data_IF_284738047697
#
_entry.id   IF_284738047697
#
_cell.length_a   1.000
_cell.length_b   1.000
_cell.length_c   1.000
_cell.angle_alpha   90.00
_cell.angle_beta   90.00
_cell.angle_gamma   90.00
#
_symmetry.space_group_name_H-M   'P 1'
#
loop_
_entity.id
_entity.type
_entity.pdbx_description
1 polymer ?
#
# COMPACT_ATOMS: atom_id res chain seq x y z
N UNK A 1 -7.27 -21.64 18.05
CA UNK A 1 -7.53 -20.53 17.25
C UNK A 1 -7.41 -18.89 17.43
N UNK A 2 -6.35 -18.55 18.19
CA UNK A 2 -6.00 -17.29 18.45
C UNK A 2 -4.99 -16.50 17.36
N UNK A 3 -4.48 -17.54 17.59
CA UNK A 3 -3.04 -17.76 17.19
C UNK A 3 -3.14 -16.90 15.56
N UNK A 4 -3.33 -17.09 14.43
CA UNK A 4 -3.66 -16.88 13.23
C UNK A 4 -4.20 -15.01 13.21
N UNK A 5 -4.95 -15.25 13.98
CA UNK A 5 -6.23 -13.63 14.15
C UNK A 5 -4.65 -12.42 14.34
N UNK A 6 -3.49 -12.81 15.95
CA UNK A 6 -2.78 -11.98 16.02
C UNK A 6 -1.13 -11.76 15.12
N UNK A 7 -1.22 -12.69 14.57
CA UNK A 7 0.20 -12.50 13.69
C UNK A 7 -0.26 -12.08 12.06
N UNK A 8 -1.31 -12.16 11.48
CA UNK A 8 -2.27 -10.82 10.79
C UNK A 8 -2.41 -9.18 11.17
N UNK A 9 -2.58 -9.28 12.06
CA UNK A 9 -2.64 -7.93 13.12
C UNK A 9 -1.52 -7.46 13.01
N UNK A 10 -0.34 -8.18 13.48
CA UNK A 10 0.90 -7.61 13.78
C UNK A 10 1.79 -7.45 12.66
N UNK A 11 1.70 -8.43 11.49
CA UNK A 11 2.03 -7.50 10.51
C UNK A 11 1.82 -6.49 9.78
N UNK A 12 0.23 -6.22 9.89
CA UNK A 12 -0.19 -4.91 9.22
C UNK A 12 0.34 -3.61 10.05
N UNK A 13 0.34 -4.19 11.48
CA UNK A 13 1.20 -3.05 12.18
C UNK A 13 2.82 -2.58 11.90
N UNK A 14 2.95 -3.53 11.52
CA UNK A 14 4.45 -3.55 11.54
C UNK A 14 4.75 -2.53 10.10
N UNK A 15 4.13 -3.34 8.78
CA UNK A 15 3.91 -2.53 7.46
C UNK A 15 3.76 -0.82 7.88
N UNK A 16 2.59 -0.68 8.44
CA UNK A 16 2.08 0.78 8.88
C UNK A 16 3.48 1.38 9.36
N UNK A 17 3.67 0.82 10.55
CA UNK A 17 5.19 1.26 11.43
C UNK A 17 6.26 1.77 10.04
N UNK A 18 6.47 0.85 9.24
CA UNK A 18 7.89 1.01 8.36
C UNK A 18 7.13 2.00 7.64
N UNK A 19 6.55 1.91 6.85
CA UNK A 19 5.39 3.10 5.75
C UNK A 19 5.51 4.67 6.49
N UNK A 20 5.08 4.56 7.36
CA UNK A 20 5.67 6.34 8.18
C UNK A 20 6.93 6.25 8.09
N UNK A 21 8.15 5.10 8.97
CA UNK A 21 9.52 6.12 9.14
C UNK A 21 9.86 6.15 7.61
N UNK A 22 9.03 5.79 6.41
CA UNK A 22 10.05 6.10 4.89
C UNK A 22 9.15 7.20 4.60
N UNK A 23 7.86 7.51 5.18
CA UNK A 23 7.79 9.11 5.56
C UNK A 23 6.93 9.46 4.19
N UNK A 24 5.86 8.29 4.12
CA UNK A 24 4.64 8.07 3.22
C UNK A 24 4.03 8.80 3.81
N UNK A 25 2.84 10.20 2.72
CA UNK A 25 2.33 11.11 3.41
C UNK A 25 0.66 10.81 3.39
N UNK A 26 0.39 9.51 2.66
CA UNK A 26 -1.13 9.30 2.79
C UNK A 26 -0.78 7.42 2.29
N UNK A 27 -1.51 6.69 3.14
CA UNK A 27 -1.72 5.56 2.97
C UNK A 27 -3.24 5.05 2.90
N UNK A 28 -4.11 4.03 2.04
CA UNK A 28 -5.01 4.22 2.00
C UNK A 28 -4.77 1.80 1.58
N UNK A 29 -5.74 1.86 2.57
CA UNK A 29 -5.80 0.50 2.63
C UNK A 29 -7.32 -0.24 1.85
N UNK A 30 -7.41 -1.63 1.41
CA UNK A 30 -8.33 -1.46 0.27
C UNK A 30 -8.44 -3.21 0.62
N UNK A 31 -9.78 -3.70 0.85
CA UNK A 31 -9.87 -4.98 0.88
C UNK A 31 -9.91 -5.84 -0.22
N UNK A 32 -8.72 -6.54 -0.86
CA UNK A 32 -8.80 -7.64 -2.27
C UNK A 32 -10.04 -8.29 -2.10
N UNK A 33 -9.87 -8.42 -3.94
CA UNK A 33 -11.52 -8.73 -4.31
C UNK A 33 -11.08 -10.47 -3.36
N UNK A 34 -10.28 -11.17 -4.06
CA UNK A 34 -9.79 -12.44 -3.17
C UNK A 34 -9.96 -12.90 -1.52
N UNK A 35 -9.78 -11.98 -1.01
CA UNK A 35 -9.64 -12.06 0.42
C UNK A 35 -10.86 -12.75 1.01
N UNK A 36 -10.44 -13.92 1.97
CA UNK A 36 -11.59 -14.39 2.37
C UNK A 36 -12.32 -14.17 3.26
N UNK A 37 -13.49 -14.07 3.35
CA UNK A 37 -14.64 -13.56 3.89
C UNK A 37 -15.16 -13.43 5.52
N UNK A 38 -13.79 -14.76 5.91
CA UNK A 38 -13.54 -14.65 7.47
C UNK A 38 -12.70 -13.64 8.19
N UNK A 39 -11.92 -13.06 7.08
CA UNK A 39 -11.28 -11.97 7.87
C UNK A 39 -12.08 -10.52 8.05
N UNK A 40 -13.18 -10.76 7.44
CA UNK A 40 -14.22 -9.18 7.17
C UNK A 40 -14.70 -9.14 8.77
N UNK A 41 -14.98 -9.52 9.65
CA UNK A 41 -16.21 -9.52 10.48
C UNK A 41 -15.29 -8.66 11.63
N UNK A 42 -13.82 -8.43 11.58
CA UNK A 42 -13.60 -7.55 12.62
C UNK A 42 -13.56 -6.03 12.74
N UNK A 43 -14.01 -5.54 13.59
CA UNK A 43 -14.06 -4.40 14.10
C UNK A 43 -13.56 -3.68 13.76
N UNK A 44 -14.11 -3.04 12.38
CA UNK A 44 -12.85 -1.45 11.49
C UNK A 44 -12.23 -0.66 12.31
N UNK A 45 -13.29 0.07 13.30
CA UNK A 45 -12.99 1.15 14.57
C UNK A 45 -11.98 0.67 15.31
N UNK A 46 -11.99 -0.45 15.61
CA UNK A 46 -10.73 -0.83 16.71
C UNK A 46 -9.51 -0.85 15.70
N UNK A 47 -9.41 -1.44 14.87
CA UNK A 47 -8.45 -1.78 13.95
C UNK A 47 -8.10 -0.44 13.58
N UNK A 48 -9.03 0.68 13.44
CA UNK A 48 -8.81 1.95 13.06
C UNK A 48 -7.92 2.81 14.07
N UNK A 49 -8.48 2.52 14.83
CA UNK A 49 -7.75 3.36 16.83
C UNK A 49 -6.38 3.18 16.33
N UNK A 50 -6.11 1.38 16.71
CA UNK A 50 -4.73 0.79 17.06
C UNK A 50 -4.18 1.40 15.97
N UNK A 51 -4.46 1.27 14.61
CA UNK A 51 -3.28 1.80 13.03
C UNK A 51 -3.27 3.24 13.68
N UNK A 52 -4.02 4.16 13.78
CA UNK A 52 -3.88 5.68 14.62
C UNK A 52 -3.08 5.76 15.46
N UNK A 53 -2.44 5.15 16.57
CA UNK A 53 -1.50 4.92 17.46
C UNK A 53 0.03 4.06 17.18
N UNK A 54 -0.32 3.41 16.40
CA UNK A 54 0.97 3.08 15.76
C UNK A 54 1.54 4.20 14.92
N UNK A 55 0.79 4.62 13.92
CA UNK A 55 1.60 5.77 12.90
C UNK A 55 1.95 7.14 14.29
N UNK A 56 0.99 7.39 15.46
CA UNK A 56 2.04 8.66 16.29
C UNK A 56 2.91 8.04 16.21
N UNK A 57 3.33 6.66 16.59
CA UNK A 57 4.43 6.29 17.58
C UNK A 57 5.39 6.45 16.72
N UNK A 58 5.31 5.64 15.39
CA UNK A 58 6.61 5.53 14.31
C UNK A 58 6.76 7.39 14.44
N UNK A 59 6.08 8.11 13.83
CA UNK A 59 6.48 9.52 13.64
C UNK A 59 7.19 9.96 14.65
N UNK A 60 7.14 9.79 15.99
CA UNK A 60 7.53 10.27 17.34
C UNK A 60 8.98 9.46 17.55
N UNK A 61 9.31 8.35 16.88
CA UNK A 61 10.61 7.74 16.96
C UNK A 61 11.17 8.15 15.79
N UNK A 62 10.68 8.01 14.78
CA UNK A 62 11.71 8.50 13.12
C UNK A 62 11.86 9.91 13.29
N UNK A 63 11.16 10.83 13.89
CA UNK A 63 11.44 12.21 13.60
C UNK A 63 10.54 13.11 12.86
N UNK A 64 9.53 11.96 12.06
CA UNK A 64 8.72 12.73 11.20
C UNK A 64 7.51 13.75 11.69
N UNK A 65 7.56 14.86 11.16
CA UNK A 65 6.89 15.62 11.52
C UNK A 65 5.41 16.32 11.33
N UNK A 66 4.82 15.30 10.53
CA UNK A 66 3.22 14.96 9.84
C UNK A 66 2.83 13.77 10.33
N UNK A 67 1.23 13.42 10.39
CA UNK A 67 1.08 12.26 10.30
C UNK A 67 0.06 11.71 9.04
N UNK A 68 0.86 10.41 8.55
CA UNK A 68 0.11 9.93 7.43
C UNK A 68 -1.51 10.58 7.57
N UNK A 69 -1.92 10.54 6.40
CA UNK A 69 -3.61 10.43 5.71
C UNK A 69 -3.91 8.88 6.08
N UNK A 70 -4.69 8.50 6.61
CA UNK A 70 -4.94 7.18 6.64
C UNK A 70 -6.41 6.19 6.55
N UNK A 71 -6.61 5.78 5.55
CA UNK A 71 -8.22 5.17 5.17
C UNK A 71 -8.20 3.98 4.94
N UNK A 72 -9.62 3.69 5.23
CA UNK A 72 -9.78 2.07 4.83
C UNK A 72 -11.12 1.65 3.41
N UNK A 73 -10.72 1.84 2.73
CA UNK A 73 -11.49 1.29 1.59
C UNK A 73 -12.19 -0.10 1.39
N UNK A 74 -13.64 -0.43 0.75
CA UNK A 74 -14.07 -1.62 0.45
C UNK A 74 -13.28 -2.54 -0.35
N UNK A 75 -12.89 -1.65 -1.54
CA UNK A 75 -12.16 -2.62 -2.43
C UNK A 75 -11.43 -1.36 -3.22
N UNK A 76 -10.46 -1.81 -4.17
CA UNK A 76 -9.58 -1.31 -4.88
C UNK A 76 -10.33 0.43 -5.65
N UNK A 77 -11.30 -0.17 -6.03
CA UNK A 77 -11.94 0.81 -7.01
C UNK A 77 -12.43 2.49 -6.15
N UNK A 78 -12.50 2.03 -5.12
CA UNK A 78 -13.22 2.95 -4.01
C UNK A 78 -11.95 3.83 -3.49
N UNK A 79 -10.40 2.95 -3.28
CA UNK A 79 -9.34 3.75 -2.93
C UNK A 79 -9.04 4.44 -4.27
N UNK A 80 -9.09 4.03 -5.47
CA UNK A 80 -8.50 5.04 -6.24
C UNK A 80 -9.53 6.03 -6.92
N UNK A 81 -10.86 5.94 -6.49
CA UNK A 81 -11.46 6.94 -6.41
C UNK A 81 -11.43 8.10 -5.65
N UNK A 82 -11.36 7.36 -4.34
CA UNK A 82 -10.76 8.58 -3.34
C UNK A 82 -9.10 9.37 -3.66
N UNK A 83 -8.07 8.15 -3.82
CA UNK A 83 -6.89 9.20 -4.33
C UNK A 83 -6.94 9.99 -5.41
N UNK A 84 -7.44 9.71 -6.52
CA UNK A 84 -8.19 10.73 -7.99
C UNK A 84 -8.82 12.07 -7.33
N UNK A 85 -9.13 12.25 -6.31
CA UNK A 85 -9.78 13.32 -5.19
C UNK A 85 -8.77 14.69 -5.27
N UNK A 86 -7.61 13.79 -4.61
CA UNK A 86 -6.54 14.64 -4.11
C UNK A 86 -5.28 14.50 -4.92
N UNK A 87 -5.21 13.61 -5.82
CA UNK A 87 -4.10 13.04 -6.59
C UNK A 87 -4.01 13.19 -7.71
N UNK A 88 -3.24 13.46 -8.87
CA UNK A 88 -2.96 14.09 -10.54
C UNK A 88 -2.26 13.50 -11.02
N UNK A 89 -1.13 12.88 -10.42
CA UNK A 89 -0.09 12.09 -10.80
C UNK A 89 -0.24 11.08 -11.65
N UNK A 90 0.46 10.94 -11.75
CA UNK A 90 0.44 8.75 -12.85
C UNK A 90 0.62 8.23 -11.38
N UNK A 91 0.02 7.12 -11.17
CA UNK A 91 -0.27 5.83 -10.42
C UNK A 91 0.11 4.36 -11.29
N UNK A 92 1.15 4.04 -10.56
CA UNK A 92 1.53 2.49 -10.84
C UNK A 92 1.47 1.41 -10.30
N UNK A 93 0.61 0.27 -10.66
CA UNK A 93 0.64 -0.59 -9.79
C UNK A 93 1.82 -1.77 -9.87
N UNK A 94 2.08 -2.44 -8.76
CA UNK A 94 3.43 -3.21 -8.90
C UNK A 94 2.01 -5.17 -8.81
N UNK A 95 2.77 -5.59 -9.54
CA UNK A 95 2.43 -6.71 -10.30
C UNK A 95 3.29 -8.12 -10.65
N UNK A 96 3.45 -9.06 -10.42
CA UNK A 96 4.53 -10.07 -10.67
C UNK A 96 4.45 -10.42 -12.55
N UNK A 97 3.42 -10.37 -12.93
CA UNK A 97 2.98 -10.68 -14.49
C UNK A 97 3.01 -9.31 -15.27
N UNK A 98 4.15 -8.39 -15.01
CA UNK A 98 3.82 -7.10 -15.48
C UNK A 98 5.03 -7.12 -16.43
N UNK A 99 4.56 -6.48 -18.23
CA UNK A 99 6.23 -6.10 -18.68
C UNK A 99 7.45 -5.53 -18.51
N UNK A 100 7.04 -4.45 -17.29
CA UNK A 100 7.91 -3.53 -17.55
C UNK A 100 8.19 -2.90 -16.73
N UNK A 101 9.47 -2.93 -16.21
CA UNK A 101 10.17 -2.57 -14.49
C UNK A 101 9.93 -1.65 -14.04
N UNK A 102 10.20 -1.81 -12.78
CA UNK A 102 9.98 -0.42 -11.79
C UNK A 102 11.22 0.73 -12.40
N UNK A 103 12.26 0.17 -12.77
CA UNK A 103 13.20 1.00 -13.30
C UNK A 103 12.86 2.36 -14.59
N UNK A 104 12.30 1.86 -15.32
CA UNK A 104 11.48 2.25 -16.61
C UNK A 104 10.62 3.72 -16.26
N UNK A 105 10.17 4.21 -14.37
CA UNK A 105 9.33 4.40 -13.91
C UNK A 105 10.09 6.04 -14.14
N UNK A 106 9.61 7.20 -14.48
CA UNK A 106 10.21 8.65 -14.57
C UNK A 106 9.07 9.83 -13.04
N UNK A 107 9.79 9.27 -12.04
CA UNK A 107 8.97 10.36 -10.83
C UNK A 107 9.42 11.37 -11.09
N UNK A 108 8.65 12.21 -11.36
CA UNK A 108 8.67 13.51 -11.36
C UNK A 108 9.04 14.48 -9.99
N UNK A 109 7.84 14.86 -9.59
CA UNK A 109 7.66 15.21 -7.96
C UNK A 109 7.04 15.27 -7.00
N UNK A 110 6.08 13.47 -7.77
CA UNK A 110 5.17 12.99 -6.41
C UNK A 110 5.25 11.42 -6.77
N UNK A 111 5.19 10.80 -6.05
CA UNK A 111 4.87 9.13 -6.38
C UNK A 111 3.77 8.24 -5.78
N UNK A 112 2.95 7.44 -6.83
CA UNK A 112 1.87 6.84 -5.75
C UNK A 112 2.09 5.59 -6.67
N UNK A 113 1.51 4.30 -5.79
CA UNK A 113 1.66 3.22 -5.96
C UNK A 113 0.36 2.29 -5.52
N UNK A 114 0.33 1.40 -5.82
CA UNK A 114 -0.77 0.47 -5.35
C UNK A 114 0.09 -1.15 -5.75
N UNK A 115 -0.24 -2.22 -4.74
CA UNK A 115 0.49 -3.33 -4.18
C UNK A 115 -1.30 -3.90 -4.25
N UNK A 116 -1.05 -5.26 -4.72
CA UNK A 116 -1.60 -6.81 -4.74
C UNK A 116 -1.55 -6.87 -2.98
N UNK A 117 -2.26 -8.10 -3.06
CA UNK A 117 -2.67 -9.04 -1.55
C UNK A 117 -1.64 -10.13 -1.93
N UNK A 118 -0.84 -10.98 -1.39
CA UNK A 118 0.00 -11.97 -2.16
C UNK A 118 -0.66 -13.26 -2.98
N UNK A 119 -1.64 -13.15 -3.17
CA UNK A 119 -1.99 -13.63 -4.57
C UNK A 119 -2.42 -12.88 -5.66
N UNK A 120 -1.57 -12.07 -6.05
CA UNK A 120 -1.78 -10.59 -6.74
C UNK A 120 -3.53 -10.37 -7.03
N UNK A 121 -3.47 -9.64 -7.94
CA UNK A 121 -4.41 -9.13 -8.20
C UNK A 121 -5.20 -9.89 -8.90
N UNK A 122 -6.96 -9.66 -9.01
CA UNK A 122 -7.99 -10.37 -9.50
C UNK A 122 -8.06 -9.80 -11.12
N UNK A 123 -8.60 -10.48 -12.25
CA UNK A 123 -8.94 -10.31 -13.23
C UNK A 123 -9.27 -8.58 -13.20
N UNK A 124 -10.39 -8.98 -12.49
CA UNK A 124 -11.73 -7.90 -12.45
C UNK A 124 -10.62 -6.53 -11.62
N UNK A 125 -9.74 -6.44 -10.80
CA UNK A 125 -8.84 -5.73 -10.58
C UNK A 125 -7.68 -4.99 -11.38
N UNK A 126 -7.33 -6.28 -12.33
CA UNK A 126 -6.42 -6.14 -13.68
C UNK A 126 -7.18 -5.21 -14.39
N UNK A 127 -8.50 -5.48 -15.19
CA UNK A 127 -9.11 -4.79 -15.76
C UNK A 127 -9.59 -3.83 -15.39
N UNK A 128 -10.00 -3.43 -13.81
CA UNK A 128 -10.11 -1.53 -13.61
C UNK A 128 -9.11 -0.89 -13.32
N UNK A 129 -7.65 -1.25 -13.25
CA UNK A 129 -6.07 -1.03 -13.02
C UNK A 129 -6.24 -0.10 -14.51
N UNK A 130 -6.40 -1.15 -15.70
CA UNK A 130 -6.17 -0.66 -16.62
C UNK A 130 -6.78 0.31 -17.27
N UNK A 131 -8.52 0.08 -16.84
CA UNK A 131 -9.73 1.15 -17.43
C UNK A 131 -9.29 2.92 -16.59
N UNK A 132 -8.66 2.72 -15.69
CA UNK A 132 -7.97 3.48 -15.21
C UNK A 132 -6.68 4.15 -15.27
N UNK A 133 -6.04 4.04 -16.32
CA UNK A 133 -4.92 4.12 -16.99
C UNK A 133 -3.74 3.71 -15.95
N UNK A 134 -3.63 3.10 -15.18
CA UNK A 134 -2.69 2.94 -14.19
C UNK A 134 -2.27 1.61 -14.99
N UNK A 135 -0.97 1.98 -14.99
CA UNK A 135 0.27 0.86 -15.57
C UNK A 135 0.64 -0.56 -14.29
N UNK A 136 1.04 -1.49 -14.87
CA UNK A 136 1.46 -2.18 -13.91
C UNK A 136 3.07 -2.37 -13.97
N UNK A 137 3.96 -2.66 -13.37
CA UNK A 137 5.42 -2.85 -13.36
C UNK A 137 5.82 -3.83 -12.33
N UNK A 138 6.72 -4.11 -12.81
CA UNK A 138 7.42 -5.23 -11.93
C UNK A 138 9.00 -4.62 -11.13
N UNK A 139 9.12 -5.41 -9.69
CA UNK A 139 9.44 -4.37 -8.91
C UNK A 139 11.04 -5.26 -9.29
N UNK A 140 11.56 -6.65 -9.55
CA UNK A 140 12.06 -7.66 -9.94
C UNK A 140 12.20 -8.65 -9.94
N UNK A 141 13.42 -9.68 -10.56
CA UNK A 141 12.69 -11.32 -10.88
C UNK A 141 12.46 -11.87 -9.33
N UNK A 142 12.22 -11.41 -8.02
CA UNK A 142 12.07 -12.05 -7.25
C UNK A 142 10.57 -11.41 -6.76
N UNK A 143 9.92 -12.87 -5.96
CA UNK A 143 8.50 -12.50 -5.20
C UNK A 143 8.51 -11.82 -3.89
N UNK A 144 8.43 -10.57 -3.84
CA UNK A 144 7.95 -10.16 -2.34
C UNK A 144 6.42 -10.62 -1.48
N UNK A 145 6.86 -11.05 -0.38
CA UNK A 145 5.52 -11.23 0.44
C UNK A 145 4.88 -9.94 0.50
N UNK A 146 3.33 -10.13 0.40
CA UNK A 146 2.33 -8.52 0.38
C UNK A 146 2.68 -7.56 1.14
N UNK A 147 3.43 -8.03 2.73
CA UNK A 147 3.78 -6.91 3.54
C UNK A 147 5.10 -6.24 3.02
N UNK A 148 6.05 -7.08 2.58
CA UNK A 148 7.73 -6.27 2.23
C UNK A 148 7.50 -5.66 0.74
N UNK A 149 6.71 -5.93 -0.12
CA UNK A 149 6.39 -5.00 -1.64
C UNK A 149 6.48 -3.84 -1.13
N UNK A 150 5.18 -3.18 -0.49
CA UNK A 150 5.15 -1.25 0.08
C UNK A 150 6.37 -1.25 0.05
N UNK A 151 7.00 -1.99 1.31
CA UNK A 151 8.11 -1.18 1.87
C UNK A 151 9.43 -0.90 0.54
N UNK A 152 9.52 -2.21 0.32
CA UNK A 152 10.65 -2.23 -0.93
C UNK A 152 10.40 -0.92 -2.04
N UNK A 153 9.04 -0.96 -2.31
CA UNK A 153 8.36 -0.01 -3.60
C UNK A 153 8.72 1.70 -2.80
N UNK A 154 8.56 2.05 -1.47
CA UNK A 154 8.56 2.97 -0.81
C UNK A 154 10.43 3.30 -0.89
N UNK A 155 10.64 2.88 -0.28
CA UNK A 155 11.79 2.68 -0.12
C UNK A 155 13.13 3.38 -1.33
N UNK A 156 12.95 2.19 -2.58
CA UNK A 156 13.51 3.07 -3.67
C UNK A 156 12.99 4.24 -4.33
N UNK A 157 11.60 4.51 -4.19
CA UNK A 157 10.97 5.73 -4.68
C UNK A 157 11.58 6.94 -3.58
N UNK A 158 11.48 6.77 -2.62
CA UNK A 158 12.57 7.38 -1.64
C UNK A 158 14.07 8.00 -1.53
N UNK A 159 14.57 7.30 -2.10
CA UNK A 159 16.08 6.98 -2.91
C UNK A 159 16.01 7.44 -3.74
N UNK A 160 15.20 7.24 -4.89
CA UNK A 160 15.06 8.52 -5.98
C UNK A 160 14.50 9.64 -6.08
N UNK A 161 14.21 10.22 -5.29
CA UNK A 161 13.82 11.83 -4.22
C UNK A 161 14.58 12.27 -3.37
N UNK A 162 16.08 11.12 -3.37
CA UNK A 162 17.18 11.60 -2.70
C UNK A 162 17.16 12.03 -1.05
N UNK A 163 15.66 11.62 -0.86
CA UNK A 163 15.35 11.38 0.61
C UNK A 163 15.68 10.64 2.00
N UNK A 164 16.45 9.13 1.23
CA UNK A 164 17.13 8.24 1.74
C UNK A 164 18.51 7.65 1.03
#
# INVERSE_FOLDING_TARGET
THTQSSAASDVYKRQLQKLTELGLDKILIYKPHHLDQSLIRKNHEKIFIKSKEVLISACKQSGINFLPDLSFNKNLEDSIQELKKTYDGLIYAFDLDADQSFSQIDFTESACFVTGPESGFSQNELGLLKNQNIETRLIGNTIFRAETAPIVISSLIQNHFGRI
#
